data_IF_872476306631
#
_entry.id   IF_872476306631
#
_cell.length_a   1.000
_cell.length_b   1.000
_cell.length_c   1.000
_cell.angle_alpha   90.00
_cell.angle_beta   90.00
_cell.angle_gamma   90.00
#
_symmetry.space_group_name_H-M   'P 1'
#
loop_
_entity.id
_entity.type
_entity.pdbx_description
1 polymer ?
#
# COMPACT_ATOMS: atom_id res chain seq x y z
N UNK A 1 -32.22 13.57 10.27
CA UNK A 1 -31.09 12.59 10.32
C UNK A 1 -30.20 13.39 11.25
N UNK A 2 -29.81 12.88 12.01
CA UNK A 2 -29.45 13.61 13.04
C UNK A 2 -27.58 12.83 13.25
N UNK A 3 -26.82 14.08 13.75
CA UNK A 3 -25.18 13.81 13.71
C UNK A 3 -24.87 12.89 14.60
N UNK A 4 -25.25 12.83 15.44
CA UNK A 4 -25.02 12.17 17.04
C UNK A 4 -25.39 10.98 16.75
N UNK A 5 -24.80 9.92 16.96
CA UNK A 5 -25.03 8.14 16.94
C UNK A 5 -25.38 7.51 18.51
N UNK A 6 -25.21 8.36 19.09
CA UNK A 6 -25.13 7.75 20.77
C UNK A 6 -26.25 7.02 20.96
N UNK A 7 -27.61 7.20 20.12
CA UNK A 7 -28.28 6.05 20.78
C UNK A 7 -28.77 5.09 19.64
N UNK A 8 -28.24 4.78 18.26
CA UNK A 8 -27.56 3.95 17.84
C UNK A 8 -26.99 2.80 18.13
N UNK A 9 -27.82 1.44 17.75
CA UNK A 9 -27.52 0.38 17.98
C UNK A 9 -26.02 -0.08 17.14
N UNK A 10 -25.24 -1.04 17.08
CA UNK A 10 -23.89 -0.92 16.98
C UNK A 10 -24.45 -2.78 16.31
N UNK A 11 -24.28 -2.44 15.29
CA UNK A 11 -23.80 -4.19 14.40
C UNK A 11 -23.00 -4.57 13.96
N UNK A 12 -22.41 -5.86 14.21
CA UNK A 12 -20.79 -6.30 13.64
C UNK A 12 -21.79 -7.77 13.16
N UNK A 13 -21.35 -7.33 11.43
CA UNK A 13 -21.69 -8.30 10.81
C UNK A 13 -20.13 -9.16 10.06
N UNK A 14 -20.01 -10.39 9.59
CA UNK A 14 -18.90 -11.23 9.17
C UNK A 14 -19.76 -11.75 8.23
N UNK A 15 -18.82 -11.03 6.76
CA UNK A 15 -19.46 -11.72 5.46
C UNK A 15 -18.47 -12.76 4.82
N UNK A 16 -18.27 -13.57 4.50
CA UNK A 16 -17.49 -14.16 3.85
C UNK A 16 -17.96 -15.14 1.89
N UNK A 17 -17.15 -14.58 0.95
CA UNK A 17 -17.10 -15.00 -0.21
C UNK A 17 -15.94 -15.65 -0.82
N UNK A 18 -15.91 -16.41 -2.04
CA UNK A 18 -15.09 -16.34 -2.81
C UNK A 18 -14.47 -15.08 -3.58
N UNK A 19 -13.38 -14.85 -3.24
CA UNK A 19 -12.41 -13.95 -4.22
C UNK A 19 -11.35 -14.06 -4.84
N UNK A 20 -11.47 -13.76 -6.35
CA UNK A 20 -9.87 -13.87 -6.73
C UNK A 20 -8.88 -13.10 -6.43
N UNK A 21 -7.81 -12.60 -7.63
CA UNK A 21 -6.43 -12.14 -7.06
C UNK A 21 -7.48 -11.40 -7.17
N UNK A 22 -6.73 -9.90 -6.22
CA UNK A 22 -6.90 -8.79 -6.42
C UNK A 22 -5.91 -8.19 -7.79
N UNK A 23 -4.99 -8.10 -8.20
CA UNK A 23 -4.54 -7.58 -9.09
C UNK A 23 -4.26 -8.86 -10.41
N UNK A 24 -4.36 -8.76 -11.85
CA UNK A 24 -4.13 -9.80 -12.47
C UNK A 24 -2.58 -10.51 -12.46
N UNK A 25 -2.64 -12.15 -12.43
CA UNK A 25 -1.36 -12.39 -12.39
C UNK A 25 -0.28 -12.11 -12.56
N UNK A 26 -0.15 -11.41 -14.02
CA UNK A 26 0.71 -10.92 -15.15
C UNK A 26 1.32 -9.59 -14.62
N UNK A 27 0.32 -8.57 -13.73
CA UNK A 27 0.62 -8.02 -13.18
C UNK A 27 1.33 -7.48 -11.63
N UNK A 28 1.31 -9.15 -11.33
CA UNK A 28 2.48 -9.62 -10.02
C UNK A 28 3.48 -9.89 -10.50
N UNK A 29 3.70 -10.35 -11.40
CA UNK A 29 4.90 -10.57 -12.26
C UNK A 29 5.74 -9.59 -12.82
N UNK A 30 5.16 -8.78 -13.95
CA UNK A 30 5.61 -7.16 -14.10
C UNK A 30 5.76 -6.19 -13.35
N UNK A 31 4.62 -6.34 -12.72
CA UNK A 31 5.02 -4.97 -11.75
C UNK A 31 3.56 -4.01 -12.26
N UNK A 32 2.86 -3.46 -11.32
CA UNK A 32 1.74 -2.66 -11.47
C UNK A 32 1.90 -1.01 -11.68
N UNK A 33 1.42 -0.28 -12.66
CA UNK A 33 1.59 1.22 -13.05
C UNK A 33 0.67 2.13 -12.36
N UNK A 34 1.23 3.02 -11.34
CA UNK A 34 0.79 4.17 -10.79
C UNK A 34 1.18 5.47 -11.18
N UNK A 35 -0.24 6.45 -11.14
CA UNK A 35 -0.12 7.46 -11.32
C UNK A 35 0.37 8.24 -9.97
N UNK A 36 0.52 9.74 -9.72
CA UNK A 36 0.07 10.22 -8.53
C UNK A 36 -1.22 11.23 -8.31
N UNK A 37 -1.98 10.76 -7.42
CA UNK A 37 -2.99 11.39 -7.14
C UNK A 37 -3.47 12.87 -7.08
N UNK A 38 -3.95 13.38 -7.45
CA UNK A 38 -5.05 14.47 -7.26
C UNK A 38 -5.26 15.18 -6.07
N UNK A 39 -5.58 13.96 -5.46
CA UNK A 39 -6.24 13.88 -3.86
C UNK A 39 -5.44 13.42 -2.97
N UNK A 40 -5.13 14.33 -2.01
CA UNK A 40 -4.14 13.79 -0.53
C UNK A 40 -4.68 13.13 0.25
N UNK A 41 -4.20 12.35 0.99
CA UNK A 41 -4.50 11.66 2.65
C UNK A 41 -4.88 13.14 3.08
N UNK A 42 -5.67 13.09 4.40
CA UNK A 42 -6.14 14.52 5.16
C UNK A 42 -5.03 14.41 6.39
N UNK A 43 -4.57 15.89 7.15
CA UNK A 43 -4.04 15.97 7.97
C UNK A 43 -4.52 15.17 9.24
N UNK A 44 -3.58 14.58 10.11
CA UNK A 44 -3.86 13.78 11.62
C UNK A 44 -5.02 14.24 11.85
N UNK A 45 -5.46 15.93 12.04
CA UNK A 45 -6.25 16.15 13.35
C UNK A 45 -7.24 16.72 12.29
N UNK A 46 -7.71 16.13 11.05
CA UNK A 46 -8.87 16.54 10.47
C UNK A 46 -9.59 15.34 9.88
N UNK A 47 -9.77 14.25 10.61
CA UNK A 47 -10.68 12.95 10.50
C UNK A 47 -9.81 11.89 11.16
N UNK A 48 -10.21 10.57 11.18
CA UNK A 48 -9.29 9.69 12.38
C UNK A 48 -8.90 8.52 10.79
N UNK A 49 -7.77 9.44 10.68
CA UNK A 49 -7.05 8.65 9.70
C UNK A 49 -6.91 7.36 9.85
N UNK A 50 -6.49 6.78 11.38
CA UNK A 50 -5.85 5.36 11.80
C UNK A 50 -7.12 4.36 11.77
N UNK A 51 -8.36 4.83 11.45
CA UNK A 51 -8.99 4.00 10.85
C UNK A 51 -9.56 3.40 10.12
N UNK A 52 -10.08 2.47 9.83
CA UNK A 52 -10.41 1.74 8.60
C UNK A 52 -12.07 2.22 8.33
N UNK A 53 -12.34 3.27 8.58
CA UNK A 53 -13.85 3.66 8.16
C UNK A 53 -13.77 3.96 6.87
N UNK A 54 -15.09 3.42 6.09
CA UNK A 54 -15.65 3.75 4.55
C UNK A 54 -15.62 5.30 4.01
N UNK A 55 -15.81 6.20 4.81
CA UNK A 55 -15.94 7.59 4.47
C UNK A 55 -14.35 8.44 4.21
N UNK A 56 -13.36 7.03 4.72
CA UNK A 56 -11.71 7.88 4.11
C UNK A 56 -11.37 7.05 2.73
N UNK A 57 -12.64 5.97 2.05
CA UNK A 57 -12.18 5.53 1.18
C UNK A 57 -12.50 6.44 -0.30
N UNK A 58 -13.67 7.22 0.23
CA UNK A 58 -13.82 8.65 -1.02
C UNK A 58 -12.72 8.86 -2.08
N UNK A 59 -11.88 9.48 -1.65
CA UNK A 59 -10.58 10.30 -2.24
C UNK A 59 -10.10 8.95 -2.65
N UNK A 60 -9.84 8.12 -2.16
CA UNK A 60 -8.93 6.47 -2.73
C UNK A 60 -9.96 6.04 -4.18
N UNK A 61 -11.12 5.92 -3.96
CA UNK A 61 -11.88 5.74 -4.63
C UNK A 61 -12.03 6.69 -6.11
N UNK A 62 -11.81 7.96 -6.01
CA UNK A 62 -11.74 9.03 -7.34
C UNK A 62 -10.40 8.63 -7.63
N UNK A 63 -9.15 8.76 -7.02
CA UNK A 63 -8.08 8.35 -6.77
C UNK A 63 -7.83 7.20 -8.18
N UNK A 64 -8.49 6.10 -7.82
CA UNK A 64 -8.24 5.06 -8.57
C UNK A 64 -9.22 5.03 -9.70
N UNK A 65 -10.31 5.45 -9.84
CA UNK A 65 -11.11 5.95 -10.97
C UNK A 65 -10.31 6.81 -12.18
N UNK A 66 -9.47 8.16 -11.52
CA UNK A 66 -8.76 8.64 -12.65
C UNK A 66 -7.31 7.69 -13.23
N UNK A 67 -6.71 7.16 -12.03
CA UNK A 67 -6.12 6.46 -12.49
C UNK A 67 -5.84 5.36 -13.74
N UNK A 68 -7.33 4.67 -13.32
CA UNK A 68 -7.56 3.69 -14.27
C UNK A 68 -8.28 4.21 -15.90
N UNK A 69 -8.81 5.69 -16.19
CA UNK A 69 -8.97 6.53 -17.05
C UNK A 69 -7.71 6.85 -18.16
N UNK A 70 -6.63 7.08 -17.05
CA UNK A 70 -5.03 7.37 -17.37
C UNK A 70 -4.52 6.23 -17.66
N UNK A 71 -5.02 5.04 -17.58
CA UNK A 71 -4.23 3.40 -18.41
C UNK A 71 -3.34 3.33 -17.23
N UNK A 72 -3.58 3.55 -15.74
CA UNK A 72 -2.95 3.31 -14.50
C UNK A 72 -3.59 1.97 -14.12
N UNK A 73 -2.72 1.60 -13.24
CA UNK A 73 -3.68 0.27 -12.37
C UNK A 73 -4.47 1.32 -11.21
N UNK A 74 -3.28 1.71 -10.64
CA UNK A 74 -3.84 2.31 -9.03
C UNK A 74 -2.91 3.00 -9.24
N UNK A 75 -2.98 4.22 -7.77
CA UNK A 75 -2.58 5.99 -7.58
C UNK A 75 -1.95 6.34 -6.33
N UNK A 76 -0.62 6.14 -6.47
CA UNK A 76 0.08 6.85 -5.06
C UNK A 76 -0.50 8.54 -4.94
N UNK A 77 -1.14 7.83 -3.50
CA UNK A 77 -1.17 9.35 -2.55
C UNK A 77 -0.34 9.97 -2.14
N UNK A 78 -0.42 11.33 -1.83
CA UNK A 78 0.71 12.15 -0.92
C UNK A 78 0.18 12.61 0.16
N UNK A 79 0.37 13.11 1.01
CA UNK A 79 0.03 13.41 2.67
C UNK A 79 -0.08 14.75 2.02
N UNK A 80 -0.88 15.15 3.22
CA UNK A 80 -1.48 16.80 3.30
C UNK A 80 -0.10 18.03 3.06
N UNK A 81 1.43 17.22 3.44
CA UNK A 81 2.48 18.02 3.33
C UNK A 81 2.99 17.53 1.65
N UNK A 82 2.67 17.38 1.05
CA UNK A 82 3.12 16.57 0.05
C UNK A 82 4.50 15.67 -0.38
N UNK A 83 4.25 14.75 0.82
CA UNK A 83 5.09 13.74 0.84
C UNK A 83 4.29 12.65 0.66
N UNK A 84 5.14 10.92 -0.32
CA UNK A 84 4.53 9.89 -0.51
C UNK A 84 3.61 9.33 0.77
N UNK A 85 2.70 8.88 0.57
CA UNK A 85 1.81 8.20 1.67
C UNK A 85 1.98 6.90 1.19
N UNK A 86 0.62 6.29 0.96
CA UNK A 86 0.50 5.01 0.27
C UNK A 86 -0.74 4.96 -0.95
N UNK A 87 -0.60 4.09 -1.56
CA UNK A 87 -1.36 3.65 -2.95
C UNK A 87 -2.76 3.96 -2.00
N UNK A 88 -4.17 3.87 -3.17
CA UNK A 88 -5.37 3.82 -2.47
C UNK A 88 -5.54 2.89 -1.97
N UNK A 89 -5.58 1.47 -1.66
CA UNK A 89 -6.09 0.46 -0.66
C UNK A 89 -4.90 -0.01 -0.06
N UNK A 90 -3.27 0.27 -0.47
CA UNK A 90 -2.14 -1.10 0.12
C UNK A 90 -1.03 0.20 0.40
N UNK A 91 0.28 0.14 1.52
CA UNK A 91 0.89 0.72 1.84
C UNK A 91 2.05 0.71 0.27
N UNK A 92 2.82 1.37 0.64
CA UNK A 92 3.94 1.39 -0.31
C UNK A 92 5.43 1.35 0.40
N UNK A 93 6.29 1.04 -0.47
CA UNK A 93 8.23 0.45 -0.09
C UNK A 93 8.48 1.08 -1.48
N UNK A 94 10.00 1.03 -1.07
CA UNK A 94 10.78 1.64 -2.12
C UNK A 94 12.48 0.80 -1.80
N UNK A 95 13.01 0.36 -2.41
CA UNK A 95 14.10 -0.21 -2.38
C UNK A 95 15.37 1.04 -3.18
N UNK A 96 16.51 1.22 -2.45
CA UNK A 96 17.50 1.75 -2.56
C UNK A 96 18.22 1.10 -3.42
N UNK A 97 19.84 1.54 -4.25
CA UNK A 97 20.66 0.93 -4.25
C UNK A 97 21.73 -0.09 -3.54
N UNK A 98 21.50 0.63 -2.45
CA UNK A 98 22.26 -0.55 -1.54
C UNK A 98 21.87 -1.14 -0.56
N UNK A 99 20.28 -1.77 -1.27
CA UNK A 99 19.18 -2.87 -0.93
C UNK A 99 18.79 -2.38 0.51
N UNK A 100 18.63 -0.94 1.30
CA UNK A 100 17.65 -0.80 2.19
C UNK A 100 16.23 -0.78 1.77
N UNK A 101 15.23 -0.92 2.65
CA UNK A 101 14.16 -0.40 2.08
C UNK A 101 13.34 0.78 2.88
N UNK A 102 12.29 1.76 2.25
CA UNK A 102 12.25 2.73 2.74
C UNK A 102 10.55 2.85 3.03
N UNK A 103 9.85 3.13 3.70
CA UNK A 103 8.40 3.05 3.55
C UNK A 103 8.18 4.57 4.74
N UNK A 104 7.17 5.21 3.98
CA UNK A 104 6.45 6.72 4.71
C UNK A 104 6.28 6.18 5.90
N UNK A 105 5.98 6.80 6.81
CA UNK A 105 5.80 7.00 8.71
C UNK A 105 4.03 7.02 8.36
N UNK A 106 3.43 6.04 8.85
CA UNK A 106 1.85 6.06 8.82
C UNK A 106 1.35 6.83 9.71
N UNK A 107 1.70 8.22 9.81
CA UNK A 107 0.91 9.60 10.26
C UNK A 107 -0.23 10.30 9.63
N UNK A 108 -0.64 9.66 8.43
CA UNK A 108 -1.89 9.96 7.71
C UNK A 108 -2.90 8.64 7.02
N UNK A 109 -2.25 8.06 6.89
CA UNK A 109 -3.02 6.79 6.49
C UNK A 109 -2.92 5.38 7.29
N UNK A 110 -3.43 4.27 7.54
CA UNK A 110 -3.51 3.38 7.93
C UNK A 110 -1.62 2.59 8.07
N UNK A 111 -1.38 1.75 9.15
CA UNK A 111 -0.29 1.09 9.56
C UNK A 111 -0.44 0.00 9.58
N UNK A 112 -0.89 -0.58 7.82
CA UNK A 112 -1.37 -2.10 7.63
C UNK A 112 -0.62 -3.19 8.04
N UNK A 113 -1.35 -4.63 8.61
CA UNK A 113 -0.65 -5.50 8.82
C UNK A 113 -0.31 -6.21 8.06
N UNK A 114 0.02 -6.13 6.82
CA UNK A 114 0.66 -6.29 6.00
C UNK A 114 2.26 -6.16 5.37
N UNK A 115 2.38 -4.32 6.00
CA UNK A 115 3.25 -3.43 6.27
C UNK A 115 4.05 -4.09 7.08
N UNK A 116 3.37 -4.22 8.78
CA UNK A 116 4.55 -4.38 9.27
C UNK A 116 4.59 -5.92 9.56
N UNK A 117 4.28 -7.05 8.88
CA UNK A 117 4.58 -8.35 8.89
C UNK A 117 5.89 -8.26 7.97
N UNK A 118 6.26 -7.38 6.81
CA UNK A 118 6.95 -7.34 5.40
C UNK A 118 8.27 -6.60 6.32
N UNK A 119 8.17 -5.67 7.25
CA UNK A 119 9.14 -4.84 7.89
C UNK A 119 9.78 -6.10 9.01
N UNK A 120 9.00 -7.12 9.36
CA UNK A 120 9.74 -8.32 10.15
C UNK A 120 10.50 -8.83 9.29
N UNK A 121 9.64 -9.18 8.23
CA UNK A 121 10.18 -10.75 7.18
C UNK A 121 11.62 -9.62 6.95
N UNK A 122 11.60 -8.60 6.33
CA UNK A 122 13.21 -7.95 5.86
C UNK A 122 13.75 -7.73 7.07
N UNK A 123 13.66 -7.44 8.16
CA UNK A 123 14.65 -7.71 9.46
C UNK A 123 14.89 -8.56 9.79
N UNK A 124 14.32 -10.32 9.92
CA UNK A 124 15.05 -11.07 10.22
C UNK A 124 15.89 -11.94 8.92
N UNK A 125 15.51 -11.35 7.82
CA UNK A 125 16.53 -11.19 6.70
C UNK A 125 18.09 -10.39 6.29
N UNK A 126 18.34 -9.83 7.31
CA UNK A 126 19.27 -8.57 7.53
C UNK A 126 19.08 -7.73 6.59
N UNK A 127 17.92 -7.34 5.86
CA UNK A 127 17.78 -6.27 5.39
C UNK A 127 17.21 -4.79 6.06
N UNK A 128 17.86 -3.65 5.87
CA UNK A 128 17.58 -2.70 6.95
C UNK A 128 16.12 -1.72 6.32
N UNK A 129 15.13 -1.36 7.11
CA UNK A 129 14.19 -0.56 6.89
C UNK A 129 14.11 0.49 7.44
N UNK A 130 14.47 2.22 6.79
CA UNK A 130 13.65 3.46 7.09
C UNK A 130 12.44 3.04 7.36
N UNK A 131 11.67 4.02 8.67
CA UNK A 131 10.47 4.55 8.01
C UNK A 131 10.98 6.15 8.30
N UNK A 132 10.28 6.46 7.17
CA UNK A 132 10.59 7.92 7.30
C UNK A 132 9.86 8.94 6.06
N UNK A 133 9.87 10.08 6.21
CA UNK A 133 9.05 10.88 4.71
C UNK A 133 9.69 10.92 4.00
N UNK A 134 8.98 10.76 2.86
CA UNK A 134 9.63 10.74 1.27
C UNK A 134 9.19 11.50 0.42
N UNK A 135 9.70 12.27 -0.07
CA UNK A 135 9.32 13.24 -0.89
C UNK A 135 9.32 12.81 -2.32
N UNK A 136 8.46 12.95 -3.32
CA UNK A 136 8.24 12.89 -4.15
C UNK A 136 9.65 12.85 -5.67
N UNK A 137 9.96 13.70 -5.24
CA UNK A 137 11.22 13.87 -5.93
C UNK A 137 12.53 13.02 -5.59
N UNK A 138 12.79 12.16 -4.52
CA UNK A 138 13.16 10.93 -4.55
C UNK A 138 12.90 10.31 -5.29
N UNK A 139 11.43 9.56 -6.06
CA UNK A 139 11.39 8.18 -6.67
C UNK A 139 12.23 7.87 -7.52
N UNK A 140 13.24 8.78 -8.23
CA UNK A 140 14.09 8.69 -9.22
C UNK A 140 15.66 8.08 -8.69
N UNK A 141 15.39 8.29 -7.04
CA UNK A 141 16.62 7.54 -7.06
C UNK A 141 16.51 5.75 -6.32
N UNK A 142 15.43 5.42 -6.13
CA UNK A 142 14.67 4.37 -6.03
C UNK A 142 15.19 2.86 -7.07
N UNK A 143 14.82 1.65 -6.98
CA UNK A 143 15.42 0.81 -7.91
C UNK A 143 14.60 0.06 -7.94
N UNK A 144 13.60 -0.07 -6.53
CA UNK A 144 12.70 -1.17 -6.78
C UNK A 144 11.27 -0.66 -6.01
N UNK A 145 10.03 -1.21 -6.29
CA UNK A 145 9.04 -0.35 -5.39
C UNK A 145 7.83 -1.59 -5.35
N UNK A 146 7.22 -1.42 -3.98
CA UNK A 146 6.38 -2.56 -3.53
C UNK A 146 4.90 -2.13 -2.91
N UNK A 147 4.40 -2.82 -3.33
CA UNK A 147 2.64 -2.77 -2.64
C UNK A 147 2.57 -3.84 -1.58
N UNK A 148 2.06 -3.04 0.12
CA UNK A 148 1.88 -4.12 0.82
C UNK A 148 0.14 -4.07 0.70
N UNK A 149 -0.54 -4.72 1.38
CA UNK A 149 -2.10 -5.16 1.64
C UNK A 149 -2.60 -6.77 1.90
N UNK A 150 -3.36 -6.64 2.55
CA UNK A 150 -3.85 -7.92 2.80
C UNK A 150 -4.75 -8.61 1.09
N UNK A 151 -5.45 -7.56 0.38
CA UNK A 151 -5.64 -8.02 -0.61
C UNK A 151 -4.73 -8.37 -2.39
N UNK A 152 -3.65 -6.90 -1.60
CA UNK A 152 -2.53 -6.81 -2.53
C UNK A 152 -1.08 -7.60 -2.26
N UNK A 153 -1.34 -7.85 -1.38
CA UNK A 153 -0.30 -9.40 -0.43
C UNK A 153 0.89 -8.22 -0.63
N UNK A 154 2.27 -8.52 -1.06
CA UNK A 154 2.95 -8.10 -1.67
C UNK A 154 3.59 -7.83 -3.33
N UNK A 155 2.88 -6.72 -3.94
CA UNK A 155 2.97 -6.60 -5.10
C UNK A 155 3.93 -5.57 -5.93
N UNK A 156 4.38 -5.84 -6.64
CA UNK A 156 5.99 -5.05 -7.06
C UNK A 156 5.01 -4.24 -8.05
N UNK A 157 5.51 -2.36 -7.95
CA UNK A 157 5.42 -1.51 -8.60
C UNK A 157 6.79 -1.41 -9.95
N UNK A 158 6.06 -0.88 -10.82
CA UNK A 158 7.20 -1.24 -12.14
C UNK A 158 7.30 0.21 -12.49
N UNK A 159 6.34 1.36 -12.36
CA UNK A 159 6.19 2.79 -12.75
C UNK A 159 5.62 3.75 -11.64
N UNK A 160 6.22 4.48 -11.05
CA UNK A 160 4.95 5.62 -10.97
C UNK A 160 5.51 7.20 -11.84
N UNK A 161 4.09 7.28 -11.92
CA UNK A 161 4.12 8.73 -13.57
C UNK A 161 5.69 8.12 -14.32
N UNK A 162 6.59 8.77 -14.35
CA UNK A 162 7.67 9.06 -15.26
C UNK A 162 8.84 7.58 -14.75
N UNK A 163 8.51 7.98 -13.19
CA UNK A 163 9.43 6.66 -12.58
C UNK A 163 9.48 5.76 -13.23
N UNK A 164 10.67 4.64 -13.07
CA UNK A 164 10.55 3.39 -13.33
C UNK A 164 11.61 2.45 -12.18
N UNK A 165 10.85 1.85 -11.95
CA UNK A 165 11.40 0.59 -10.96
C UNK A 165 11.33 -0.97 -11.72
N UNK A 166 12.47 -1.84 -10.93
CA UNK A 166 12.71 -3.23 -11.70
C UNK A 166 11.78 -3.77 -10.14
N UNK A 167 11.38 -4.97 -11.11
CA UNK A 167 10.82 -5.94 -10.13
C UNK A 167 12.26 -6.84 -9.96
N UNK A 168 12.99 -6.99 -8.84
CA UNK A 168 14.28 -7.58 -8.61
C UNK A 168 14.08 -8.39 -7.31
N UNK A 169 14.57 -9.00 -7.62
CA UNK A 169 15.03 -10.69 -6.42
C UNK A 169 14.14 -10.56 -5.19
N UNK A 170 14.91 -9.32 -3.94
CA UNK A 170 14.33 -8.47 -3.15
C UNK A 170 12.53 -8.49 -2.90
N UNK A 171 12.42 -8.02 -3.78
CA UNK A 171 10.54 -8.02 -3.81
C UNK A 171 9.86 -9.25 -4.19
N UNK A 172 10.80 -10.55 -5.09
CA UNK A 172 10.31 -11.60 -5.28
C UNK A 172 10.41 -12.15 -3.44
N UNK A 173 11.42 -12.31 -3.20
CA UNK A 173 11.77 -12.29 -1.51
C UNK A 173 10.72 -12.79 -0.91
N UNK A 174 10.38 -11.74 -1.07
CA UNK A 174 9.64 -11.16 0.19
C UNK A 174 8.42 -11.55 -0.13
N UNK A 175 7.88 -11.56 -1.07
CA UNK A 175 6.34 -11.52 -1.11
C UNK A 175 6.41 -13.20 -1.57
N UNK A 176 7.02 -14.24 -1.69
CA UNK A 176 7.61 -15.67 -1.34
C UNK A 176 7.51 -15.85 0.13
N UNK A 177 8.20 -14.97 0.96
CA UNK A 177 8.50 -15.37 2.44
C UNK A 177 7.24 -15.19 3.24
N UNK A 178 6.07 -14.06 2.68
CA UNK A 178 4.75 -13.45 3.09
C UNK A 178 3.97 -14.56 2.56
N UNK A 179 3.87 -14.97 1.47
CA UNK A 179 3.06 -16.21 1.10
C UNK A 179 3.03 -17.41 2.10
N UNK A 180 4.59 -17.97 2.55
CA UNK A 180 4.65 -18.70 3.41
C UNK A 180 3.95 -18.85 4.41
N UNK A 181 4.42 -17.68 4.64
CA UNK A 181 3.93 -17.13 6.37
C UNK A 181 2.32 -17.42 6.18
N UNK A 182 1.37 -16.61 5.50
CA UNK A 182 -0.26 -16.48 5.20
C UNK A 182 -0.79 -17.81 4.93
N UNK A 183 -0.07 -18.51 4.19
CA UNK A 183 -0.98 -19.75 3.60
C UNK A 183 0.00 -21.14 3.80
N UNK A 184 0.15 -21.09 5.46
CA UNK A 184 0.56 -22.20 6.09
C UNK A 184 -0.33 -23.50 5.82
N UNK A 185 0.59 -24.23 4.93
CA UNK A 185 -0.26 -25.81 4.68
C UNK A 185 -0.98 -26.21 5.58
N UNK A 186 -2.17 -26.66 5.35
CA UNK A 186 -3.08 -27.49 6.40
C UNK A 186 -1.90 -28.47 6.61
N UNK A 187 -1.72 -28.73 7.75
CA UNK A 187 -1.26 -30.26 8.15
C UNK A 187 -2.13 -31.14 7.59
N UNK A 188 -1.48 -32.18 6.82
CA UNK A 188 -2.30 -33.30 6.55
C UNK A 188 -2.57 -34.31 7.59
#
# INVERSE_FOLDING_TARGET
MAISAQQTKIHVAIATWEWGSYFDPKLKIDGIRLNISNWRRPAPNTIPWDTKASGLYMICTLSKHEAEQQGYTDSLMLDHEGNVAEATGANIFFKDKDGDLHTPVPDSFLDGITRRTVIGIAKSKDIKVHERKIAPSELSSFVGCFLTGTAAEVTPVSCIAENKFKVCETIIELNESYQALVKKKKAA
#
